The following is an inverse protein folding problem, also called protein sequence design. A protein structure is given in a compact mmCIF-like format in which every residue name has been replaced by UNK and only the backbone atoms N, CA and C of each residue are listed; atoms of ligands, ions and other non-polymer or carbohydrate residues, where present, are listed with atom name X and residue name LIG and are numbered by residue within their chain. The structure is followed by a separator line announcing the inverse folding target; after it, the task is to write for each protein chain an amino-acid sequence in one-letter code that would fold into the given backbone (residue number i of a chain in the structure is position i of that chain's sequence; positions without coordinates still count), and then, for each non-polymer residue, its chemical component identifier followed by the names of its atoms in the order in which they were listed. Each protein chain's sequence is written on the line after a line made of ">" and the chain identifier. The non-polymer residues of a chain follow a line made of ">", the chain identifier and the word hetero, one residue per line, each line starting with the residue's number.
data_IF_180570378095
#
_entry.id   IF_180570378095
#
_cell.length_a   1.000
_cell.length_b   1.000
_cell.length_c   1.000
_cell.angle_alpha   90.00
_cell.angle_beta   90.00
_cell.angle_gamma   90.00
#
_symmetry.space_group_name_H-M   'P 1'
#
loop_
_entity.id
_entity.type
_entity.pdbx_description
1 polymer ?
#
# COMPACT_ATOMS: atom_id res chain seq x y z
N UNK A 1 10.28 -62.92 19.52
CA UNK A 1 10.88 -60.71 19.41
C UNK A 1 10.18 -59.87 17.98
N UNK A 2 8.94 -59.11 18.30
CA UNK A 2 8.48 -58.28 17.21
C UNK A 2 9.31 -56.84 17.69
N UNK A 3 10.08 -56.67 16.62
CA UNK A 3 10.28 -55.37 16.42
C UNK A 3 8.97 -53.96 16.32
N UNK A 4 9.18 -53.05 16.84
CA UNK A 4 8.36 -52.32 16.58
C UNK A 4 8.63 -51.44 15.59
N UNK A 5 8.18 -52.16 14.30
CA UNK A 5 8.55 -50.93 13.23
C UNK A 5 7.22 -49.94 12.92
N UNK A 6 7.27 -48.37 13.55
CA UNK A 6 5.79 -47.76 13.29
C UNK A 6 5.68 -46.00 13.05
N UNK A 7 6.67 -46.09 13.74
CA UNK A 7 7.38 -44.30 14.03
C UNK A 7 7.63 -43.58 12.94
N UNK A 8 8.52 -43.55 12.35
CA UNK A 8 9.09 -42.98 11.26
C UNK A 8 8.30 -42.10 10.22
N UNK A 9 7.17 -43.49 9.98
CA UNK A 9 6.55 -43.14 8.62
C UNK A 9 5.34 -42.02 8.56
N UNK A 10 5.01 -42.12 9.57
CA UNK A 10 3.71 -41.30 10.28
C UNK A 10 3.78 -39.79 10.22
N UNK A 11 5.39 -39.79 11.06
CA UNK A 11 5.41 -38.10 11.06
C UNK A 11 5.91 -37.63 9.95
N UNK A 12 7.25 -38.32 9.18
CA UNK A 12 7.04 -38.01 7.62
C UNK A 12 5.98 -37.35 6.43
N UNK A 13 5.10 -37.97 6.74
CA UNK A 13 3.61 -37.94 6.18
C UNK A 13 2.39 -36.55 6.82
N UNK A 14 3.01 -36.61 8.01
CA UNK A 14 2.33 -35.40 8.32
C UNK A 14 2.81 -33.87 8.18
N UNK A 15 4.18 -34.08 8.08
CA UNK A 15 5.10 -32.67 7.61
C UNK A 15 5.22 -32.66 5.88
N UNK A 16 4.71 -33.61 5.23
CA UNK A 16 4.69 -33.74 3.96
C UNK A 16 3.17 -32.58 3.73
N UNK A 17 2.37 -33.23 4.20
CA UNK A 17 0.76 -32.59 4.16
C UNK A 17 0.75 -31.13 4.78
N UNK A 18 1.33 -30.93 5.78
CA UNK A 18 1.13 -29.26 6.23
C UNK A 18 2.02 -28.75 5.22
N UNK A 19 3.52 -28.87 4.89
CA UNK A 19 4.46 -28.10 3.98
C UNK A 19 3.38 -27.62 2.43
N UNK A 20 2.31 -28.64 2.05
CA UNK A 20 1.87 -28.95 0.48
C UNK A 20 0.81 -27.60 1.28
N UNK A 21 -0.20 -28.07 2.19
CA UNK A 21 -1.44 -26.89 2.45
C UNK A 21 -0.90 -25.55 2.53
N UNK A 22 0.39 -25.43 3.54
CA UNK A 22 0.88 -24.22 3.35
C UNK A 22 1.58 -23.44 1.48
N UNK A 23 1.95 -24.08 0.95
CA UNK A 23 1.65 -23.53 -0.29
C UNK A 23 0.46 -23.54 -0.96
N UNK A 24 -0.33 -24.43 -1.15
CA UNK A 24 -1.80 -23.79 -1.12
C UNK A 24 -2.21 -22.52 -0.84
N UNK A 25 -1.94 -22.04 0.26
CA UNK A 25 -2.46 -21.26 0.76
C UNK A 25 -1.64 -19.95 0.54
N UNK A 26 -0.14 -19.87 0.13
CA UNK A 26 0.31 -18.87 -0.31
C UNK A 26 -0.03 -18.82 -1.98
N UNK A 27 -0.06 -19.93 -2.49
CA UNK A 27 -0.92 -20.11 -4.29
C UNK A 27 -1.93 -19.13 -4.21
N UNK A 28 -2.95 -19.62 -3.38
CA UNK A 28 -4.18 -18.77 -3.26
C UNK A 28 -4.27 -17.40 -3.30
N UNK A 29 -3.37 -17.05 -1.83
CA UNK A 29 -2.79 -15.29 -1.75
C UNK A 29 -2.47 -14.89 -2.70
N UNK A 30 -1.51 -15.32 -3.62
CA UNK A 30 -0.64 -14.74 -4.71
C UNK A 30 -1.85 -14.53 -6.17
N UNK A 31 -2.78 -15.33 -6.46
CA UNK A 31 -3.60 -15.69 -7.39
C UNK A 31 -4.98 -14.46 -7.03
N UNK A 32 -5.02 -14.26 -5.26
CA UNK A 32 -6.12 -13.75 -4.80
C UNK A 32 -6.65 -12.11 -5.55
N UNK A 33 -7.54 -11.72 -6.65
CA UNK A 33 -7.92 -10.36 -6.86
C UNK A 33 -6.47 -9.80 -7.94
N UNK A 34 -6.23 -10.88 -8.38
CA UNK A 34 -5.14 -11.11 -9.49
C UNK A 34 -5.24 -10.36 -10.59
N UNK A 35 -4.91 -9.14 -11.54
CA UNK A 35 -6.09 -8.23 -12.63
C UNK A 35 -4.45 -8.08 -13.37
N UNK A 36 -4.57 -8.29 -14.94
CA UNK A 36 -3.36 -8.18 -16.20
C UNK A 36 -2.67 -7.05 -16.23
N UNK A 37 -1.64 -6.88 -16.39
CA UNK A 37 -1.35 -6.00 -16.80
C UNK A 37 -0.99 -5.53 -18.16
N UNK A 38 -1.39 -4.00 -17.44
CA UNK A 38 -1.66 -2.95 -18.91
C UNK A 38 -0.73 -1.65 -18.71
N UNK A 39 0.81 -2.00 -19.50
CA UNK A 39 1.48 -1.11 -19.58
C UNK A 39 0.94 -0.01 -19.81
N UNK A 40 -0.63 0.86 -20.36
CA UNK A 40 -0.89 1.82 -20.63
C UNK A 40 -1.56 2.27 -19.09
N UNK A 41 -1.60 1.77 -18.09
CA UNK A 41 -2.07 1.97 -16.81
C UNK A 41 -0.66 2.45 -15.95
N UNK A 42 0.53 1.95 -16.39
CA UNK A 42 1.35 2.28 -15.82
C UNK A 42 1.87 3.76 -16.32
N UNK A 43 1.84 3.92 -16.96
CA UNK A 43 2.17 5.63 -17.99
C UNK A 43 1.26 6.16 -16.91
N UNK A 44 -0.02 6.35 -17.08
CA UNK A 44 -1.19 6.62 -16.22
C UNK A 44 -0.53 6.89 -15.04
N UNK A 45 -0.15 5.76 -14.23
CA UNK A 45 0.42 6.06 -12.62
C UNK A 45 0.98 7.22 -12.17
N UNK A 46 2.30 6.73 -13.52
CA UNK A 46 3.76 7.79 -13.72
C UNK A 46 2.83 9.26 -13.81
N UNK A 47 2.34 9.41 -14.64
CA UNK A 47 1.77 10.89 -15.00
C UNK A 47 1.03 11.38 -13.67
N UNK A 48 0.01 10.96 -13.60
CA UNK A 48 -0.79 11.04 -11.33
C UNK A 48 0.78 11.04 -10.64
N UNK A 49 1.37 10.58 -10.35
CA UNK A 49 2.34 10.79 -9.19
C UNK A 49 3.50 12.13 -9.39
N UNK A 50 3.73 12.49 -10.43
CA UNK A 50 3.68 13.41 -10.73
C UNK A 50 3.05 14.62 -10.28
N UNK A 51 2.01 14.67 -10.87
CA UNK A 51 1.14 15.76 -10.41
C UNK A 51 0.76 15.70 -8.78
N UNK A 52 0.51 14.52 -8.41
CA UNK A 52 0.34 14.70 -6.88
C UNK A 52 1.31 15.28 -6.11
N UNK A 53 3.09 14.43 -6.80
CA UNK A 53 4.27 14.90 -6.15
C UNK A 53 4.53 16.59 -6.42
N UNK A 54 4.22 17.73 -7.50
CA UNK A 54 3.58 18.38 -7.62
C UNK A 54 3.12 19.43 -7.02
N UNK A 55 1.89 18.90 -6.70
CA UNK A 55 0.68 19.41 -5.95
C UNK A 55 1.17 19.25 -4.54
N UNK A 56 1.99 18.36 -3.81
CA UNK A 56 2.79 18.25 -2.58
C UNK A 56 3.82 19.35 -2.24
N UNK A 57 4.81 19.51 -3.45
CA UNK A 57 5.87 20.87 -3.28
C UNK A 57 5.17 22.11 -3.21
N UNK A 58 3.50 22.16 -3.54
CA UNK A 58 2.95 23.62 -3.66
C UNK A 58 2.72 24.17 -2.06
N UNK A 59 2.52 22.87 -1.11
CA UNK A 59 1.69 22.90 0.19
C UNK A 59 3.09 23.74 1.03
N UNK A 60 2.94 25.01 1.01
CA UNK A 60 3.92 25.88 2.17
C UNK A 60 5.65 26.13 1.66
N UNK A 61 6.14 26.86 2.30
CA UNK A 61 7.48 27.43 1.49
C UNK A 61 8.77 26.93 1.41
N UNK A 62 8.61 25.72 2.37
CA UNK A 62 10.26 24.98 1.94
C UNK A 62 10.67 23.99 0.52
N UNK A 63 11.50 24.71 -0.13
CA UNK A 63 11.94 24.08 -1.08
C UNK A 63 12.88 22.55 -1.03
N UNK A 64 13.37 22.45 0.43
CA UNK A 64 14.19 21.26 0.70
C UNK A 64 13.58 19.83 0.29
N UNK A 65 12.02 20.00 0.84
CA UNK A 65 11.47 18.59 0.28
C UNK A 65 10.64 18.89 -0.91
N UNK A 66 10.74 19.51 -1.54
CA UNK A 66 10.52 19.59 -3.44
C UNK A 66 11.81 18.70 -4.24
N UNK A 67 12.63 19.06 -3.60
CA UNK A 67 13.98 18.35 -4.29
C UNK A 67 13.67 16.52 -3.92
N UNK A 68 13.48 16.56 -2.81
CA UNK A 68 13.73 15.11 -1.99
C UNK A 68 12.25 14.43 -3.06
N UNK A 69 10.97 15.05 -3.03
CA UNK A 69 10.01 13.98 -3.73
C UNK A 69 10.25 14.27 -5.39
N UNK A 70 10.89 15.44 -5.76
CA UNK A 70 11.13 14.98 -7.59
C UNK A 70 12.08 13.91 -7.54
N UNK A 71 13.11 14.13 -6.51
CA UNK A 71 14.51 12.80 -6.75
C UNK A 71 13.30 11.77 -6.77
N UNK A 72 12.37 11.61 -5.60
CA UNK A 72 11.23 10.13 -5.71
C UNK A 72 10.82 10.22 -6.67
N UNK A 73 10.18 10.88 -7.42
CA UNK A 73 9.04 10.61 -8.57
C UNK A 73 9.97 10.34 -9.76
N UNK A 74 11.31 10.81 -9.92
CA UNK A 74 12.18 10.32 -10.77
C UNK A 74 12.22 8.77 -10.87
N UNK A 75 13.05 8.83 -9.04
CA UNK A 75 13.40 6.85 -8.99
C UNK A 75 12.26 6.15 -9.12
N UNK A 76 10.68 6.30 -9.06
CA UNK A 76 10.07 5.40 -8.82
C UNK A 76 9.61 5.21 -10.65
N UNK A 77 9.80 6.29 -11.11
CA UNK A 77 9.23 6.60 -12.53
C UNK A 77 10.36 5.63 -13.13
N UNK A 78 11.34 5.78 -13.02
CA UNK A 78 12.64 4.96 -13.67
C UNK A 78 12.30 2.81 -13.60
N UNK A 79 11.81 2.94 -12.47
CA UNK A 79 11.91 1.64 -11.21
C UNK A 79 10.46 1.29 -12.54
N UNK A 80 9.34 1.77 -12.56
CA UNK A 80 8.52 1.72 -13.71
C UNK A 80 8.46 1.48 -15.03
N UNK A 81 9.55 2.27 -15.92
CA UNK A 81 10.18 1.95 -17.10
C UNK A 81 10.82 0.95 -17.23
N UNK A 82 11.75 0.53 -16.00
CA UNK A 82 12.12 -0.68 -16.41
C UNK A 82 11.46 -1.99 -16.09
N UNK A 83 10.51 -1.70 -15.53
CA UNK A 83 9.46 -2.96 -15.20
C UNK A 83 8.60 -3.13 -16.64
N UNK A 84 8.22 -1.99 -16.87
CA UNK A 84 7.73 -1.95 -18.07
C UNK A 84 8.14 -2.86 -19.62
N UNK A 85 9.31 -2.45 -19.43
CA UNK A 85 10.24 -2.45 -20.82
C UNK A 85 11.31 -4.11 -20.79
N UNK A 86 11.59 -4.80 -19.22
CA UNK A 86 12.03 -6.19 -19.13
C UNK A 86 11.13 -6.91 -18.39
N UNK A 87 9.98 -6.69 -17.59
CA UNK A 87 8.52 -7.67 -17.43
C UNK A 87 7.22 -7.78 -17.54
N UNK A 88 7.04 -7.03 -18.41
CA UNK A 88 5.77 -6.63 -18.96
C UNK A 88 4.94 -7.54 -19.43
N UNK A 89 5.33 -8.91 -19.00
CA UNK A 89 4.29 -9.94 -18.93
C UNK A 89 4.13 -10.87 -17.49
N UNK A 90 4.72 -10.65 -16.73
CA UNK A 90 4.76 -11.13 -15.48
C UNK A 90 3.90 -10.83 -14.99
N UNK A 91 3.29 -11.73 -13.48
CA UNK A 91 2.74 -11.85 -12.59
C UNK A 91 3.03 -10.49 -11.52
N UNK A 92 4.59 -11.09 -11.06
CA UNK A 92 5.46 -10.50 -10.51
C UNK A 92 5.43 -8.69 -10.91
N UNK A 93 5.89 -8.46 -12.18
CA UNK A 93 6.20 -7.28 -12.02
C UNK A 93 4.83 -6.22 -11.87
N UNK A 94 3.14 -6.94 -12.27
CA UNK A 94 1.94 -6.39 -12.06
C UNK A 94 2.37 -5.93 -10.37
N UNK A 95 2.26 -7.05 -9.62
CA UNK A 95 2.46 -7.16 -8.03
C UNK A 95 3.51 -5.83 -7.44
N UNK A 96 4.74 -5.64 -8.15
CA UNK A 96 5.74 -4.86 -7.78
C UNK A 96 4.87 -3.18 -8.30
N UNK A 97 4.44 -3.04 -9.40
CA UNK A 97 3.67 -1.83 -9.70
C UNK A 97 3.35 -1.67 -9.20
N UNK A 98 2.17 -2.44 -8.57
CA UNK A 98 0.79 -1.76 -7.68
C UNK A 98 1.29 -1.13 -6.57
N UNK A 99 2.04 -2.71 -5.58
CA UNK A 99 2.87 -2.15 -4.38
C UNK A 99 3.63 -0.80 -4.17
N UNK A 100 4.53 -1.03 -5.21
CA UNK A 100 5.29 0.39 -4.87
C UNK A 100 4.38 1.99 -4.95
N UNK A 101 3.52 1.79 -6.42
CA UNK A 101 2.45 2.74 -6.80
C UNK A 101 2.04 3.16 -5.44
N UNK A 102 1.40 2.26 -4.53
CA UNK A 102 0.49 2.73 -3.38
C UNK A 102 1.41 2.94 -2.41
N UNK A 103 2.43 2.36 -2.03
CA UNK A 103 3.63 2.59 -1.10
C UNK A 103 3.65 4.35 -0.91
N UNK A 104 4.09 4.87 -2.28
CA UNK A 104 5.03 5.74 -2.77
C UNK A 104 3.94 7.38 -2.42
N UNK A 105 2.09 6.52 -3.01
CA UNK A 105 1.20 7.57 -3.18
C UNK A 105 0.82 7.75 -1.25
N UNK A 106 0.63 6.52 -0.58
CA UNK A 106 0.78 6.96 0.89
C UNK A 106 1.80 7.64 1.33
N UNK A 107 2.92 7.42 1.14
CA UNK A 107 4.02 8.44 1.28
C UNK A 107 3.41 10.14 0.97
N UNK A 108 3.23 10.43 -0.13
CA UNK A 108 3.19 12.04 -0.72
C UNK A 108 1.40 12.02 0.28
N UNK A 109 0.76 11.85 0.48
CA UNK A 109 -0.39 12.22 0.80
C UNK A 109 -0.23 12.17 2.48
N UNK A 110 0.91 11.27 2.94
CA UNK A 110 1.16 11.48 4.40
C UNK A 110 2.13 12.73 4.66
N UNK A 111 3.12 12.97 3.79
CA UNK A 111 4.08 14.25 3.48
C UNK A 111 3.04 15.52 3.57
N UNK A 112 1.85 15.40 2.27
CA UNK A 112 0.81 16.69 2.62
C UNK A 112 -0.01 16.70 3.86
N UNK A 113 -0.29 16.06 4.69
CA UNK A 113 -1.27 15.66 6.28
C UNK A 113 -0.29 16.60 6.86
N UNK A 114 1.10 16.01 6.75
CA UNK A 114 2.06 16.80 7.56
C UNK A 114 2.65 18.18 7.22
N UNK A 115 2.23 18.78 6.18
CA UNK A 115 2.93 19.88 5.83
C UNK A 115 1.57 20.72 6.04
N UNK A 116 0.08 20.34 5.86
CA UNK A 116 -1.22 21.17 6.37
C UNK A 116 -1.16 21.11 7.97
N UNK A 117 -0.60 20.66 8.74
CA UNK A 117 -0.45 20.41 10.14
C UNK A 117 0.83 21.49 10.55
N UNK A 118 1.92 21.17 10.00
CA UNK A 118 3.13 21.73 10.01
C UNK A 118 2.84 24.08 9.32
N UNK A 119 1.60 24.31 8.79
CA UNK A 119 1.84 25.34 8.74
C UNK A 119 0.73 26.12 9.72
N UNK A 120 0.10 25.30 10.65
CA UNK A 120 -0.22 25.88 11.71
C UNK A 120 0.86 26.12 13.25
N UNK A 121 1.32 24.76 13.23
CA UNK A 121 1.77 24.44 14.60
C UNK A 121 3.34 24.44 14.54
N UNK A 122 3.70 25.41 13.35
CA UNK A 122 5.48 25.13 12.93
C UNK A 122 5.74 24.02 12.51
N UNK A 123 6.85 24.17 11.82
CA UNK A 123 7.74 22.97 11.05
C UNK A 123 8.27 22.38 12.42
N UNK A 124 8.15 20.72 13.02
CA UNK A 124 8.96 20.15 13.97
C UNK A 124 9.63 18.73 13.15
N UNK A 125 10.56 18.74 13.32
CA UNK A 125 11.34 17.41 12.74
C UNK A 125 10.77 16.02 13.65
N UNK A 126 10.68 16.36 14.80
CA UNK A 126 9.99 15.45 15.61
C UNK A 126 8.34 14.93 15.33
N UNK A 127 7.67 16.17 14.65
CA UNK A 127 6.19 15.63 14.12
C UNK A 127 6.16 15.14 13.05
N UNK A 128 7.42 15.37 11.56
CA UNK A 128 7.73 14.52 10.90
C UNK A 128 7.78 12.93 10.43
N UNK A 129 8.50 12.84 11.71
CA UNK A 129 9.43 11.53 12.28
C UNK A 129 8.40 10.67 12.77
N UNK A 130 7.54 11.22 13.92
CA UNK A 130 6.21 10.90 14.27
C UNK A 130 5.54 10.32 13.06
N UNK A 131 4.86 10.94 12.19
CA UNK A 131 3.97 10.97 10.94
C UNK A 131 4.72 9.54 10.05
N UNK A 132 6.05 9.38 10.13
CA UNK A 132 6.54 8.78 9.51
C UNK A 132 6.18 7.36 9.93
N UNK A 133 6.59 7.40 11.28
CA UNK A 133 6.54 6.09 12.25
C UNK A 133 4.90 5.80 11.87
N UNK A 134 3.86 6.36 12.62
CA UNK A 134 2.74 6.29 12.39
C UNK A 134 2.32 5.29 10.69
N UNK A 135 2.95 5.67 9.50
CA UNK A 135 2.99 5.35 8.06
C UNK A 135 3.86 3.73 8.20
N UNK A 136 4.93 3.97 8.79
CA UNK A 136 5.63 2.66 8.99
C UNK A 136 4.92 1.49 10.04
N UNK A 137 4.26 1.79 10.82
CA UNK A 137 3.53 0.79 12.01
C UNK A 137 2.67 0.53 11.19
N UNK A 138 1.38 1.36 10.72
CA UNK A 138 0.71 0.98 9.95
C UNK A 138 1.26 -0.22 8.64
N UNK A 139 2.11 -0.09 8.33
CA UNK A 139 2.36 -1.27 6.98
C UNK A 139 2.67 -2.29 7.50
N UNK A 140 3.89 -2.27 8.70
CA UNK A 140 3.99 -2.97 9.88
C UNK A 140 2.72 -4.43 10.12
N UNK A 141 1.57 -3.59 10.91
CA UNK A 141 0.72 -4.09 11.42
C UNK A 141 -0.18 -4.66 9.82
N UNK A 142 -0.66 -4.06 8.91
CA UNK A 142 -0.96 -5.01 7.81
C UNK A 142 -0.54 -5.80 7.33
N UNK A 143 1.24 -6.14 7.47
CA UNK A 143 1.99 -6.99 6.87
C UNK A 143 1.90 -8.66 7.84
N UNK A 144 1.35 -8.03 9.34
CA UNK A 144 1.70 -9.02 10.21
C UNK A 144 0.14 -9.18 10.10
N UNK A 145 -1.06 -8.63 9.81
CA UNK A 145 -2.62 -9.26 9.75
C UNK A 145 -2.62 -10.50 8.49
N UNK A 146 -1.83 -9.85 7.12
CA UNK A 146 -1.69 -10.89 6.14
C UNK A 146 -0.72 -12.01 6.42
N UNK A 147 -0.37 -12.04 6.79
CA UNK A 147 0.98 -13.22 7.26
C UNK A 147 0.06 -14.21 8.15
N UNK A 148 -0.81 -13.19 9.15
CA UNK A 148 -2.34 -14.49 10.02
C UNK A 148 -3.10 -14.80 8.80
N UNK A 149 -3.55 -14.05 8.47
CA UNK A 149 -4.53 -14.40 7.09
C UNK A 149 -4.52 -15.46 6.27
N UNK A 150 -2.76 -15.44 5.66
CA UNK A 150 -2.34 -16.32 4.43
C UNK A 150 -2.61 -17.62 5.99
N UNK A 151 -1.77 -17.66 6.67
CA UNK A 151 -1.87 -18.71 7.68
C UNK A 151 -3.61 -19.74 8.33
N UNK A 152 -4.52 -18.70 7.89
CA UNK A 152 -5.43 -18.89 8.02
C UNK A 152 -6.32 -19.58 7.06
N UNK A 153 -5.61 -19.66 5.99
CA UNK A 153 -6.20 -20.01 4.69
C UNK A 153 -7.66 -19.09 4.12
N UNK A 154 -7.24 -17.61 4.42
CA UNK A 154 -8.47 -16.21 4.33
C UNK A 154 -8.69 -16.31 3.08
N UNK A 155 -7.30 -16.56 2.16
CA UNK A 155 -7.60 -16.09 0.39
C UNK A 155 -8.12 -17.27 -0.48
N UNK A 156 -8.09 -18.70 0.24
CA UNK A 156 -8.66 -19.65 -0.45
C UNK A 156 -10.08 -19.26 -0.90
N UNK A 157 -11.47 -18.35 -0.32
CA UNK A 157 -12.20 -18.13 -0.18
C UNK A 157 -12.83 -16.67 -1.65
N UNK A 158 -13.05 -17.02 -2.57
CA UNK A 158 -13.51 -16.01 -3.89
C UNK A 158 -13.66 -14.70 -2.77
N UNK A 159 -13.35 -13.77 -3.12
CA UNK A 159 -13.81 -12.20 -2.77
C UNK A 159 -15.00 -11.79 -2.61
N UNK A 160 -15.95 -11.43 -2.00
CA UNK A 160 -17.28 -11.54 -2.38
C UNK A 160 -17.39 -9.67 -3.24
N UNK A 161 -18.46 -9.20 -4.07
CA UNK A 161 -18.73 -8.25 -4.80
C UNK A 161 -18.66 -6.91 -3.88
N UNK A 162 -19.21 -7.54 -2.15
CA UNK A 162 -19.02 -6.35 -0.86
C UNK A 162 -17.61 -5.62 -0.57
N UNK A 163 -16.78 -6.71 -0.77
CA UNK A 163 -15.42 -6.36 0.18
C UNK A 163 -15.13 -5.48 -0.88
N UNK A 164 -15.16 -5.50 -2.65
CA UNK A 164 -14.82 -4.54 -3.35
C UNK A 164 -14.80 -3.41 -3.22
N UNK A 165 -16.08 -3.11 -3.04
CA UNK A 165 -17.08 -2.24 -3.20
C UNK A 165 -16.47 -1.01 -1.53
N UNK A 166 -15.69 -1.95 -0.16
CA UNK A 166 -16.20 -0.64 0.78
C UNK A 166 -14.88 0.34 0.46
N UNK A 167 -13.57 -0.17 -0.33
CA UNK A 167 -12.83 0.92 -0.11
C UNK A 167 -13.17 2.26 -1.35
N UNK A 168 -13.51 2.15 -2.39
CA UNK A 168 -13.99 3.36 -3.39
C UNK A 168 -15.19 4.47 -2.87
N UNK A 169 -16.08 3.09 -1.98
CA UNK A 169 -17.07 4.01 -1.11
C UNK A 169 -16.61 4.85 0.00
N UNK A 170 -15.53 4.53 0.89
CA UNK A 170 -14.57 4.96 2.14
C UNK A 170 -14.34 6.09 1.56
N UNK A 171 -13.69 6.17 0.24
CA UNK A 171 -12.91 7.20 -0.21
C UNK A 171 -13.93 8.42 -0.62
N UNK A 172 -15.26 7.60 -1.33
CA UNK A 172 -15.93 8.69 -1.89
C UNK A 172 -16.42 9.72 -0.72
N UNK A 173 -16.86 9.06 0.35
CA UNK A 173 -17.60 9.28 1.79
C UNK A 173 -16.41 10.53 2.03
N UNK A 174 -15.25 10.30 2.39
CA UNK A 174 -14.02 11.16 3.02
C UNK A 174 -13.88 12.40 1.99
N UNK A 175 -13.81 12.53 0.73
CA UNK A 175 -14.27 13.17 -0.05
C UNK A 175 -14.92 14.78 -0.08
N UNK A 176 -16.47 13.83 -0.22
CA UNK A 176 -17.58 14.64 -0.06
C UNK A 176 -17.80 15.53 1.79
N UNK A 177 -17.18 14.58 2.64
CA UNK A 177 -17.24 15.46 3.96
C UNK A 177 -16.19 16.43 3.65
N UNK A 178 -14.95 16.52 3.63
CA UNK A 178 -13.74 17.20 3.02
C UNK A 178 -14.49 18.33 2.39
N UNK A 179 -14.98 18.28 1.24
CA UNK A 179 -15.71 19.23 0.44
C UNK A 179 -16.30 19.75 1.16
N UNK A 180 -17.39 19.39 1.85
CA UNK A 180 -18.70 20.06 2.60
C UNK A 180 -18.10 20.94 4.18
N UNK A 181 -17.00 20.52 4.48
CA UNK A 181 -16.27 20.96 5.33
C UNK A 181 -15.70 22.84 4.82
N UNK A 182 -14.65 22.35 3.49
CA UNK A 182 -14.34 23.30 2.81
C UNK A 182 -15.10 24.38 2.65
N UNK A 183 -16.42 23.80 2.29
CA UNK A 183 -17.64 25.44 1.03
C UNK A 183 -18.21 25.62 2.73
N UNK A 184 -18.40 25.15 4.26
CA UNK A 184 -18.50 25.83 5.15
C UNK A 184 -18.02 27.18 5.95
N UNK A 185 -17.41 28.14 5.52
CA UNK A 185 -16.75 29.37 6.14
C UNK A 185 -16.21 28.89 7.50
N UNK A 186 -15.33 27.81 7.38
CA UNK A 186 -14.96 27.63 8.31
C UNK A 186 -13.06 28.45 8.81
N UNK A 187 -13.17 28.35 10.25
CA UNK A 187 -11.50 29.18 10.23
C UNK A 187 -10.80 28.04 9.42
N UNK A 188 -9.66 29.00 8.81
CA UNK A 188 -8.85 28.63 7.70
C UNK A 188 -8.18 27.31 8.83
N UNK A 189 -7.72 27.52 9.76
CA UNK A 189 -6.97 26.78 10.90
C UNK A 189 -7.86 25.52 10.71
N UNK A 190 -8.98 25.30 11.38
CA UNK A 190 -9.70 24.14 10.95
C UNK A 190 -9.73 23.25 9.91
N UNK A 191 -9.48 23.85 8.89
CA UNK A 191 -9.77 23.71 7.33
C UNK A 191 -8.71 22.62 7.38
N UNK A 192 -7.26 22.96 7.72
CA UNK A 192 -6.23 22.82 7.33
C UNK A 192 -5.98 21.57 8.54
N UNK A 193 -6.38 21.42 10.04
CA UNK A 193 -6.52 20.44 10.83
C UNK A 193 -7.49 19.13 10.08
N UNK A 194 -8.41 19.53 9.86
CA UNK A 194 -9.46 18.51 8.85
C UNK A 194 -8.66 17.91 7.47
N UNK A 195 -8.48 18.70 7.06
CA UNK A 195 -7.77 18.33 5.64
C UNK A 195 -6.55 17.50 5.93
N UNK A 196 -5.73 17.94 6.93
CA UNK A 196 -4.64 16.74 7.40
C UNK A 196 -4.77 15.59 7.71
N UNK A 197 -5.75 15.86 8.73
CA UNK A 197 -6.29 14.30 9.11
C UNK A 197 -6.79 13.69 8.28
N UNK A 198 -7.79 13.78 7.22
CA UNK A 198 -8.30 13.05 6.47
C UNK A 198 -7.36 12.53 5.33
N UNK A 199 -6.29 13.07 4.85
CA UNK A 199 -5.27 12.98 4.00
C UNK A 199 -4.36 12.09 4.98
N UNK A 200 -4.07 11.81 6.02
CA UNK A 200 -3.57 10.87 6.82
C UNK A 200 -4.21 9.28 6.48
N UNK A 201 -5.62 9.91 7.22
CA UNK A 201 -6.43 8.42 7.38
C UNK A 201 -6.32 7.78 5.29
N UNK A 202 -6.39 8.72 4.50
CA UNK A 202 -6.11 8.25 3.30
C UNK A 202 -4.90 7.40 2.92
N UNK A 203 -3.69 8.28 3.23
CA UNK A 203 -2.94 7.55 3.11
C UNK A 203 -2.37 6.47 3.87
N UNK A 204 -2.90 6.38 5.20
CA UNK A 204 -2.91 4.39 5.68
C UNK A 204 -3.96 3.71 5.08
N UNK A 205 -4.89 3.81 5.21
CA UNK A 205 -5.73 3.50 3.96
C UNK A 205 -5.06 2.57 2.29
N UNK A 206 -4.31 3.86 1.77
CA UNK A 206 -3.97 3.58 0.23
C UNK A 206 -2.43 2.67 0.88
N UNK A 207 -2.24 2.51 1.92
CA UNK A 207 -0.55 1.77 2.45
C UNK A 207 -1.24 0.24 2.51
N UNK A 208 -2.60 -0.20 2.34
CA UNK A 208 -2.77 -1.58 2.29
C UNK A 208 -2.81 -2.33 0.65
N UNK A 209 -2.90 -1.58 -0.17
CA UNK A 209 -2.01 -2.41 -1.35
C UNK A 209 -0.91 -2.60 -1.93
N UNK A 210 -0.14 -1.86 -0.70
CA UNK A 210 1.40 -2.04 -0.51
C UNK A 210 1.99 -3.60 -0.08
N UNK A 211 1.06 -4.22 0.22
CA UNK A 211 1.63 -5.46 0.55
C UNK A 211 1.30 -6.28 -0.41
N UNK A 212 0.82 -6.29 -2.02
CA UNK A 212 1.29 -6.30 -3.19
C UNK A 212 2.84 -6.72 -3.53
N UNK A 213 3.82 -5.66 -2.78
CA UNK A 213 5.11 -6.26 -2.72
C UNK A 213 5.11 -7.61 -2.22
N UNK A 214 4.42 -8.14 -1.07
CA UNK A 214 4.81 -9.34 -0.34
C UNK A 214 4.53 -10.84 -1.19
N UNK A 215 3.50 -10.59 -2.34
CA UNK A 215 2.75 -11.58 -3.40
C UNK A 215 3.93 -11.63 -4.29
N UNK A 216 4.45 -10.49 -4.70
CA UNK A 216 5.85 -10.57 -5.82
C UNK A 216 6.80 -11.04 -5.52
N UNK A 217 7.04 -11.15 -3.71
CA UNK A 217 8.31 -11.76 -3.21
C UNK A 217 8.05 -13.63 -3.53
N UNK A 218 6.59 -13.91 -3.20
CA UNK A 218 5.82 -14.89 -2.74
C UNK A 218 6.04 -15.43 -4.34
N UNK A 219 5.54 -14.61 -5.47
CA UNK A 219 5.37 -15.14 -6.96
C UNK A 219 6.27 -16.32 -7.37
N UNK A 220 6.40 -17.40 -7.19
CA UNK A 220 7.13 -18.24 -8.14
C UNK A 220 7.59 -18.02 -9.38
N UNK A 221 7.75 -17.54 -10.20
CA UNK A 221 7.78 -17.80 -11.71
C UNK A 221 8.77 -18.84 -12.32
#
# INVERSE_FOLDING_TARGET
>A
MRYPDGGAGKIRRTEGASVLEQKEQVDAFVSYGYTPFRKGQCVKRIFFLWVLSAGVCFIGERHVWAVGLAAGAVCVSVFFAVLIVRHSSTKRARFLCDGVFSLYLSLLFNLAAYRLFALETGDSWMMAVGFLLLLFGCVLAFLFITFRNIKKGVFSKEPTAKQTAILPAAGSAVGVLAARFLLTGQPQQTVFRLTGALLLILSLLISIPGINILKAVLCKE
#
